data_IF_889605110919
#
_entry.id   IF_889605110919
#
_cell.length_a   1.000
_cell.length_b   1.000
_cell.length_c   1.000
_cell.angle_alpha   90.00
_cell.angle_beta   90.00
_cell.angle_gamma   90.00
#
_symmetry.space_group_name_H-M   'P 1'
#
loop_
_entity.id
_entity.type
_entity.pdbx_description
1 polymer ?
#
# COMPACT_ATOMS: atom_id res chain seq x y z
N UNK A 1 -14.63 7.38 -2.40
CA UNK A 1 -13.53 6.29 -3.10
C UNK A 1 -12.44 5.84 -2.01
N UNK A 2 -12.79 4.89 -1.68
CA UNK A 2 -11.55 4.40 -0.49
C UNK A 2 -10.21 5.09 -0.12
N UNK A 3 -10.40 6.24 0.69
CA UNK A 3 -8.83 6.75 1.07
C UNK A 3 -8.42 5.44 1.95
N UNK A 4 -7.47 4.61 1.28
CA UNK A 4 -6.65 3.73 1.73
C UNK A 4 -5.19 4.14 1.88
N UNK A 5 -5.40 4.18 3.14
CA UNK A 5 -4.27 4.31 4.42
C UNK A 5 -3.25 4.12 3.46
N UNK A 6 -2.08 4.72 3.40
CA UNK A 6 -1.18 4.51 2.64
C UNK A 6 -0.13 3.77 3.60
N UNK A 7 0.01 2.39 3.16
CA UNK A 7 0.09 1.53 4.05
C UNK A 7 1.46 1.30 3.64
N UNK A 8 2.82 1.61 3.54
CA UNK A 8 4.06 1.53 3.12
C UNK A 8 4.38 -0.02 2.72
N UNK A 9 4.18 -0.50 4.08
CA UNK A 9 4.72 -2.20 4.11
C UNK A 9 3.61 -3.38 3.48
N UNK A 10 2.59 -2.51 3.00
CA UNK A 10 1.74 -3.35 2.17
C UNK A 10 2.00 -4.09 1.73
N UNK A 11 1.27 -5.27 0.82
CA UNK A 11 1.14 -6.20 -0.36
C UNK A 11 1.75 -5.28 -1.57
N UNK A 12 2.71 -6.04 -2.44
CA UNK A 12 3.12 -5.49 -3.44
C UNK A 12 2.16 -5.70 -4.41
N UNK A 13 1.52 -6.16 -4.27
CA UNK A 13 0.04 -6.45 -5.12
C UNK A 13 -0.81 -5.56 -5.11
N UNK A 14 -1.57 -5.82 -3.99
CA UNK A 14 -2.58 -4.79 -3.38
C UNK A 14 -2.54 -3.55 -2.49
N UNK A 15 -1.72 -4.02 -1.78
CA UNK A 15 -1.39 -3.06 -0.56
C UNK A 15 -1.85 -2.74 0.37
N UNK A 16 -2.18 -4.18 0.54
CA UNK A 16 -2.81 -4.60 2.02
C UNK A 16 -2.08 -5.21 2.98
N UNK A 17 -2.55 -4.90 4.40
CA UNK A 17 -1.51 -5.06 5.49
C UNK A 17 -1.42 -6.67 5.25
N UNK A 18 -0.74 -6.73 5.80
CA UNK A 18 0.15 -8.80 5.90
C UNK A 18 -0.97 -9.20 7.13
N UNK A 19 -1.26 -8.75 8.07
CA UNK A 19 -1.96 -9.71 8.94
C UNK A 19 -3.57 -9.91 8.55
N UNK A 20 -4.01 -8.89 7.33
CA UNK A 20 -5.56 -9.26 7.23
C UNK A 20 -5.49 -9.73 5.62
N UNK A 21 -4.48 -10.15 4.79
CA UNK A 21 -4.30 -9.79 3.28
C UNK A 21 -4.92 -11.43 2.60
N UNK A 22 -4.50 -12.56 3.29
CA UNK A 22 -5.35 -13.57 3.16
C UNK A 22 -4.73 -13.91 2.05
N UNK A 23 -5.69 -13.77 1.09
CA UNK A 23 -5.32 -14.35 -0.41
C UNK A 23 -6.50 -13.75 -1.60
N UNK A 24 -5.71 -12.73 -1.85
CA UNK A 24 -6.50 -11.87 -3.07
C UNK A 24 -6.10 -11.91 -4.36
N UNK A 25 -7.59 -11.92 -5.09
CA UNK A 25 -7.49 -11.60 -6.84
C UNK A 25 -6.98 -10.05 -7.10
N UNK A 26 -5.95 -10.37 -7.72
CA UNK A 26 -5.79 -8.45 -8.80
C UNK A 26 -5.80 -9.10 -10.27
N UNK A 27 -5.85 -8.62 -11.11
CA UNK A 27 -6.13 -8.40 -12.14
C UNK A 27 -4.67 -9.05 -13.16
N UNK A 28 -3.60 -7.79 -12.48
CA UNK A 28 -2.33 -8.06 -13.21
C UNK A 28 -1.62 -9.53 -12.48
N UNK A 29 -1.90 -10.43 -12.03
CA UNK A 29 -1.11 -11.23 -10.83
C UNK A 29 -2.16 -12.35 -10.50
N UNK A 30 -3.27 -12.15 -10.88
CA UNK A 30 -4.22 -13.20 -10.39
C UNK A 30 -4.41 -13.44 -8.82
N UNK A 31 -5.23 -14.72 -8.39
CA UNK A 31 -4.72 -15.11 -6.77
C UNK A 31 -3.40 -15.07 -6.49
N UNK A 32 -2.94 -14.31 -5.53
CA UNK A 32 -1.60 -13.87 -4.61
C UNK A 32 -2.04 -14.09 -3.13
N UNK A 33 -0.79 -14.48 -2.52
CA UNK A 33 -0.70 -14.26 -1.01
C UNK A 33 -0.21 -13.26 -1.04
N UNK A 34 0.10 -12.71 0.52
CA UNK A 34 0.50 -11.68 0.61
C UNK A 34 1.85 -12.17 -0.29
N UNK A 35 3.04 -10.38 -0.45
CA UNK A 35 3.76 -10.48 -1.02
C UNK A 35 5.11 -9.42 -0.34
N UNK A 36 5.85 -9.42 0.10
CA UNK A 36 6.50 -8.08 0.63
C UNK A 36 6.40 -7.37 -0.50
N UNK A 37 6.66 -5.86 0.05
CA UNK A 37 6.81 -4.93 -0.92
C UNK A 37 7.99 -4.67 -1.62
N UNK A 38 8.35 -4.27 -2.59
CA UNK A 38 10.17 -3.92 -2.89
C UNK A 38 10.06 -2.63 -2.34
N UNK A 39 11.25 -2.06 -1.93
CA UNK A 39 12.14 -1.01 -1.47
C UNK A 39 11.60 0.34 -2.26
N UNK A 40 11.80 -0.16 -3.15
CA UNK A 40 11.34 1.24 -4.10
C UNK A 40 9.56 1.80 -4.21
N UNK A 41 8.98 0.62 -3.97
CA UNK A 41 7.48 0.85 -3.47
C UNK A 41 6.90 1.25 -1.89
N UNK A 42 7.95 0.81 -1.38
CA UNK A 42 7.78 1.21 0.28
C UNK A 42 8.43 3.28 0.08
N UNK A 43 9.36 3.21 -0.35
CA UNK A 43 9.75 5.00 -0.48
C UNK A 43 8.58 5.08 -1.26
N UNK A 44 8.40 4.97 -2.26
CA UNK A 44 6.99 5.75 -2.77
C UNK A 44 6.13 6.19 -2.09
N UNK A 45 5.99 4.73 -0.99
CA UNK A 45 4.52 4.88 -0.59
C UNK A 45 4.87 5.98 0.73
N UNK A 46 6.13 5.90 1.15
CA UNK A 46 6.51 7.14 2.56
C UNK A 46 6.54 8.54 1.82
N UNK A 47 6.80 8.58 0.88
CA UNK A 47 6.94 10.08 0.17
C UNK A 47 5.14 10.53 -0.17
N UNK A 48 4.53 9.56 -0.47
CA UNK A 48 2.64 9.92 -0.60
C UNK A 48 2.79 10.40 0.69
N UNK A 49 2.49 9.52 1.52
CA UNK A 49 2.11 9.48 2.92
C UNK A 49 2.55 10.84 4.28
N UNK A 50 3.64 10.94 3.55
CA UNK A 50 4.76 12.35 3.76
C UNK A 50 3.78 13.47 3.23
N UNK A 51 3.62 13.68 1.84
CA UNK A 51 3.13 14.86 1.64
C UNK A 51 1.41 14.74 1.49
N UNK A 52 0.81 14.46 2.12
CA UNK A 52 -0.47 14.13 2.32
C UNK A 52 -0.42 14.36 4.22
N UNK A 53 0.25 13.96 4.30
CA UNK A 53 0.44 14.59 6.53
C UNK A 53 0.78 16.22 6.02
N UNK A 54 1.61 16.62 5.49
CA UNK A 54 1.71 17.98 5.16
C UNK A 54 0.81 19.04 4.70
N UNK A 55 0.31 18.15 3.53
CA UNK A 55 -1.15 18.61 3.28
C UNK A 55 -1.89 19.13 4.28
N UNK A 56 -2.49 18.10 4.83
CA UNK A 56 -3.56 18.02 5.87
C UNK A 56 -2.86 18.89 7.38
N UNK A 57 -2.00 19.27 7.49
CA UNK A 57 -1.16 20.49 8.45
C UNK A 57 -1.53 21.87 7.56
N UNK A 58 -1.44 22.20 6.68
CA UNK A 58 -1.86 23.00 6.04
C UNK A 58 -3.31 23.78 5.64
N UNK A 59 -4.06 23.03 6.08
CA UNK A 59 -5.45 23.01 6.02
C UNK A 59 -5.64 23.36 7.86
#
# INVERSE_FOLDING_TARGET
MLERSIIPSGCRHCGEPQRLHCRQWVPTVGWHAWEQPTDRQILARMRIRRATRLEARRV
#
